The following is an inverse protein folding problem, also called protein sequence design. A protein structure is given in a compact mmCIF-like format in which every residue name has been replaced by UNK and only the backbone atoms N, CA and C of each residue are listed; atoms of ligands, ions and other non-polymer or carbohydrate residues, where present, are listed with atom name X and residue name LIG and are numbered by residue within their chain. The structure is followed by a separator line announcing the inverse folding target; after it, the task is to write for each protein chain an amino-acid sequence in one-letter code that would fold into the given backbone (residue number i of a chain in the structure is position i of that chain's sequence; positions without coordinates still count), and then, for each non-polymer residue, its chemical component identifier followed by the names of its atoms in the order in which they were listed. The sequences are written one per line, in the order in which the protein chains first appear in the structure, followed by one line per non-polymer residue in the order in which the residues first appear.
data_IF_608897534405
#
_entry.id   IF_608897534405
#
_cell.length_a   1.000
_cell.length_b   1.000
_cell.length_c   1.000
_cell.angle_alpha   90.00
_cell.angle_beta   90.00
_cell.angle_gamma   90.00
#
_symmetry.space_group_name_H-M   'P 1'
#
loop_
_entity.id
_entity.type
_entity.pdbx_description
1 polymer ?
#
# COMPACT_ATOMS: atom_id res chain seq x y z
N UNK A 1 21.48 5.39 22.38
CA UNK A 1 22.06 5.06 20.80
C UNK A 1 20.56 4.77 19.85
N UNK A 2 21.11 5.15 18.88
CA UNK A 2 20.25 5.39 18.21
C UNK A 2 20.84 4.93 16.63
N UNK A 3 19.95 3.55 15.93
CA UNK A 3 20.34 2.86 14.45
C UNK A 3 18.72 3.67 13.71
N UNK A 4 19.49 3.58 12.41
CA UNK A 4 18.88 3.78 11.25
C UNK A 4 18.84 3.12 9.77
N UNK A 5 17.87 3.20 9.50
CA UNK A 5 17.99 2.19 8.00
C UNK A 5 17.16 2.93 6.75
N UNK A 6 18.12 2.92 5.57
CA UNK A 6 17.42 3.64 4.85
C UNK A 6 17.07 2.95 3.49
N UNK A 7 15.84 2.74 3.34
CA UNK A 7 15.49 1.38 2.13
C UNK A 7 15.04 2.53 1.05
N UNK A 8 15.15 2.50 -0.01
CA UNK A 8 14.82 2.60 -1.45
C UNK A 8 14.99 1.23 -2.15
N UNK A 9 13.34 1.36 -3.16
CA UNK A 9 12.57 0.20 -3.49
C UNK A 9 11.81 0.73 -4.70
N UNK A 10 11.75 -0.18 -5.97
CA UNK A 10 11.16 -0.29 -6.80
C UNK A 10 9.91 -0.97 -6.95
N UNK A 11 8.94 -0.42 -6.83
CA UNK A 11 7.41 -1.34 -6.47
C UNK A 11 6.89 -1.88 -7.55
N UNK A 12 6.73 -2.98 -8.34
CA UNK A 12 6.10 -3.34 -9.05
C UNK A 12 4.79 -3.46 -9.40
N UNK A 13 3.99 -3.83 -10.45
CA UNK A 13 2.05 -3.68 -9.84
C UNK A 13 2.10 -5.43 -9.01
N UNK A 14 3.21 -6.57 -9.40
CA UNK A 14 3.10 -7.60 -9.35
C UNK A 14 3.32 -7.54 -7.90
N UNK A 15 3.94 -6.56 -7.16
CA UNK A 15 4.56 -6.44 -5.52
C UNK A 15 3.17 -5.76 -5.02
N UNK A 16 2.65 -5.12 -5.06
CA UNK A 16 1.69 -3.82 -4.63
C UNK A 16 0.46 -4.67 -5.16
N UNK A 17 0.05 -5.81 -6.02
CA UNK A 17 -1.28 -6.10 -6.32
C UNK A 17 -2.27 -5.00 -6.88
N UNK A 18 -3.10 -5.78 -7.20
CA UNK A 18 -4.26 -4.51 -7.94
C UNK A 18 -4.64 -3.40 -6.88
N UNK A 19 -4.85 -2.42 -7.79
CA UNK A 19 -5.12 -0.44 -6.71
C UNK A 19 -6.92 -0.83 -5.93
N UNK A 20 -7.04 -0.53 -5.12
CA UNK A 20 -8.24 -1.16 -4.36
C UNK A 20 -8.55 0.50 -4.28
N UNK A 21 -10.26 0.64 -4.58
CA UNK A 21 -10.72 2.19 -4.39
C UNK A 21 -10.54 2.51 -2.58
N UNK A 22 -11.16 3.79 -2.78
CA UNK A 22 -11.11 4.45 -1.74
C UNK A 22 -12.40 5.30 -2.15
N UNK A 23 -13.39 4.89 -1.18
CA UNK A 23 -14.81 5.78 -0.75
C UNK A 23 -14.14 7.44 -0.16
N UNK A 24 -15.31 8.48 -1.07
CA UNK A 24 -15.04 9.51 -0.68
C UNK A 24 -14.10 10.76 -0.93
N UNK A 25 -12.70 9.37 -1.65
CA UNK A 25 -11.65 10.74 -2.35
C UNK A 25 -12.37 12.12 -2.56
N UNK A 26 -11.16 13.26 -2.32
CA UNK A 26 -11.15 14.40 -2.19
C UNK A 26 -11.37 14.81 -3.52
N UNK A 27 -11.43 14.49 -4.68
CA UNK A 27 -11.39 14.55 -5.97
C UNK A 27 -12.54 14.55 -6.91
N UNK A 28 -13.79 14.30 -6.02
CA UNK A 28 -14.76 14.48 -7.03
C UNK A 28 -15.18 13.31 -8.37
N UNK A 29 -14.27 12.20 -8.31
CA UNK A 29 -14.19 11.12 -8.84
C UNK A 29 -15.68 10.30 -8.18
N UNK A 30 -16.68 10.46 -9.28
CA UNK A 30 -17.84 9.57 -8.58
C UNK A 30 -17.51 7.76 -8.75
N UNK A 31 -17.25 7.64 -7.11
CA UNK A 31 -16.99 5.79 -7.37
C UNK A 31 -18.17 5.64 -6.90
N UNK A 32 -18.69 4.24 -7.50
CA UNK A 32 -20.06 3.26 -7.07
C UNK A 32 -19.07 2.43 -6.40
N UNK A 33 -17.80 2.28 -6.44
CA UNK A 33 -17.38 0.47 -5.50
C UNK A 33 -17.40 1.30 -3.84
N UNK A 34 -17.24 0.08 -3.63
CA UNK A 34 -17.03 0.25 -2.13
C UNK A 34 -15.52 0.42 -1.42
N UNK A 35 -15.32 1.24 -0.43
CA UNK A 35 -14.01 1.33 -0.23
C UNK A 35 -13.30 -0.21 -0.08
N UNK A 36 -11.88 -0.40 -0.58
CA UNK A 36 -11.60 -1.23 -0.64
C UNK A 36 -11.47 -2.66 -1.82
N UNK A 37 -12.87 -2.30 -2.49
CA UNK A 37 -12.78 -3.26 -3.58
C UNK A 37 -11.89 -2.79 -4.57
N UNK A 38 -11.14 -3.90 -5.17
CA UNK A 38 -10.52 -4.30 -6.76
C UNK A 38 -11.12 -3.41 -7.62
N UNK A 39 -10.37 -2.18 -7.97
CA UNK A 39 -10.58 -1.74 -9.04
C UNK A 39 -10.18 -2.55 -10.54
N UNK A 40 -11.87 -2.02 -10.87
CA UNK A 40 -11.75 -3.15 -12.29
C UNK A 40 -11.66 -1.70 -13.21
N UNK A 41 -11.20 -2.10 -14.58
CA UNK A 41 -10.92 -0.53 -15.43
C UNK A 41 -12.55 -0.68 -16.36
N UNK A 42 -12.57 0.61 -16.77
CA UNK A 42 -14.33 -0.13 -17.86
C UNK A 42 -14.15 -0.33 -19.06
N UNK A 43 -15.09 -1.05 -19.35
CA UNK A 43 -14.70 -2.27 -20.51
C UNK A 43 -14.04 -1.49 -21.70
N UNK A 44 -14.29 0.06 -22.16
CA UNK A 44 -13.53 0.93 -23.28
C UNK A 44 -12.36 1.75 -22.38
N UNK A 45 -11.74 1.33 -21.88
CA UNK A 45 -10.60 2.17 -21.36
C UNK A 45 -9.52 1.11 -21.87
N UNK A 46 -8.78 2.31 -22.53
CA UNK A 46 -7.33 1.91 -23.72
C UNK A 46 -6.23 2.41 -23.10
N UNK A 47 -6.44 3.41 -22.09
CA UNK A 47 -4.83 3.40 -21.22
C UNK A 47 -5.92 4.29 -19.73
N UNK A 48 -4.62 3.99 -19.10
CA UNK A 48 -4.58 4.75 -17.50
C UNK A 48 -3.87 5.64 -17.04
N UNK A 49 -3.61 6.50 -16.32
CA UNK A 49 -2.36 7.91 -16.25
C UNK A 49 -3.03 8.04 -14.78
N UNK A 50 -1.46 7.72 -13.63
CA UNK A 50 -1.77 7.91 -12.35
C UNK A 50 -1.51 9.55 -12.12
N UNK A 51 -1.91 10.30 -11.37
CA UNK A 51 -2.28 11.37 -10.78
C UNK A 51 -2.48 11.30 -9.21
N UNK A 52 -1.71 12.49 -8.59
CA UNK A 52 -0.70 12.56 -7.23
C UNK A 52 -0.81 11.29 -6.52
N UNK A 53 0.28 10.89 -7.18
CA UNK A 53 0.71 9.60 -6.37
C UNK A 53 1.64 10.18 -4.76
N UNK A 54 0.68 10.41 -3.77
CA UNK A 54 1.39 10.48 -2.54
C UNK A 54 1.01 9.81 -1.68
N UNK A 55 2.14 9.77 -0.56
CA UNK A 55 2.14 8.81 0.30
C UNK A 55 1.15 9.55 1.54
N UNK A 56 0.11 8.64 2.04
CA UNK A 56 -0.80 8.85 2.35
C UNK A 56 -0.58 9.10 4.26
N UNK A 57 -0.05 7.83 4.59
CA UNK A 57 0.37 7.27 5.57
C UNK A 57 1.64 6.36 6.02
N UNK A 58 2.41 6.02 7.08
CA UNK A 58 3.37 5.53 7.40
C UNK A 58 2.34 4.42 8.71
N UNK A 59 1.91 3.06 8.93
CA UNK A 59 1.54 2.65 10.03
C UNK A 59 2.90 1.60 10.64
N UNK A 60 3.15 2.03 11.90
CA UNK A 60 3.60 0.79 12.44
C UNK A 60 3.00 -0.52 13.00
N UNK A 61 3.16 -1.48 12.77
CA UNK A 61 2.19 -2.99 12.73
C UNK A 61 2.80 -3.79 13.78
N UNK A 62 4.17 -3.14 13.74
CA UNK A 62 4.88 -4.68 14.81
C UNK A 62 6.08 -3.62 15.03
N UNK A 63 6.22 -3.80 16.52
CA UNK A 63 7.59 -3.69 16.93
C UNK A 63 7.72 -4.64 18.25
N UNK A 64 8.67 -5.37 17.98
CA UNK A 64 8.82 -6.54 18.82
C UNK A 64 10.61 -6.79 19.16
N UNK A 65 10.86 -7.48 20.28
CA UNK A 65 12.05 -7.66 20.23
C UNK A 65 12.52 -8.70 19.40
N UNK A 66 13.76 -8.68 18.90
CA UNK A 66 13.86 -9.98 18.00
C UNK A 66 14.79 -11.32 18.83
N UNK A 67 14.50 -12.21 18.61
CA UNK A 67 14.48 -13.25 20.15
C UNK A 67 15.73 -14.06 19.68
N UNK A 68 16.87 -13.52 18.52
CA UNK A 68 18.36 -13.86 18.05
C UNK A 68 19.23 -13.03 18.56
N UNK A 69 18.68 -11.36 18.31
CA UNK A 69 19.43 -10.97 18.56
C UNK A 69 19.18 -9.51 20.00
N UNK A 70 20.60 -9.81 20.80
CA UNK A 70 19.92 -9.05 21.95
C UNK A 70 20.09 -7.84 21.89
N UNK A 71 19.51 -6.95 22.20
CA UNK A 71 19.24 -5.25 22.06
C UNK A 71 18.32 -4.76 20.32
N UNK A 72 18.87 -5.62 19.75
CA UNK A 72 17.76 -5.72 18.67
C UNK A 72 16.49 -5.66 18.66
N UNK A 73 15.12 -4.82 17.53
CA UNK A 73 13.76 -5.26 17.43
C UNK A 73 13.39 -5.15 16.07
N UNK A 74 12.70 -6.05 15.80
CA UNK A 74 11.84 -6.47 14.36
C UNK A 74 10.74 -5.16 14.39
N UNK A 75 10.89 -4.80 12.99
CA UNK A 75 10.00 -3.42 13.04
C UNK A 75 8.84 -3.98 11.89
N UNK A 76 7.44 -4.15 11.82
CA UNK A 76 6.83 -4.15 10.74
C UNK A 76 5.99 -2.85 10.41
N UNK A 77 6.42 -1.74 8.96
CA UNK A 77 5.56 -0.80 8.56
C UNK A 77 4.82 -1.65 7.25
N UNK A 78 3.61 -0.86 7.32
CA UNK A 78 2.88 -0.72 6.58
C UNK A 78 3.06 1.15 5.31
N UNK A 79 3.27 0.89 4.69
CA UNK A 79 3.23 2.35 3.53
C UNK A 79 2.23 1.99 2.94
N UNK A 80 1.19 3.33 3.32
CA UNK A 80 -0.20 3.33 2.07
C UNK A 80 0.16 4.65 1.29
N UNK A 81 -0.38 4.46 0.06
CA UNK A 81 -0.33 5.19 -1.08
C UNK A 81 -1.28 5.67 -1.58
N UNK A 82 -1.78 6.73 -2.02
CA UNK A 82 -3.43 7.61 -2.13
C UNK A 82 -2.43 8.20 -3.42
N UNK A 83 -3.71 7.92 -4.94
CA UNK A 83 -3.08 8.19 -5.54
C UNK A 83 -4.94 8.30 -6.33
N UNK A 84 -4.70 9.17 -7.83
CA UNK A 84 -6.34 8.65 -8.46
C UNK A 84 -5.54 8.19 -9.99
N UNK A 85 -6.43 7.48 -10.32
CA UNK A 85 -6.49 7.46 -11.41
C UNK A 85 -7.90 7.83 -12.72
N UNK A 86 -7.37 8.20 -14.18
CA UNK A 86 -7.75 8.58 -15.06
C UNK A 86 -7.92 7.62 -16.30
N UNK A 87 -9.12 7.30 -16.87
CA UNK A 87 -9.01 6.20 -17.47
C UNK A 87 -9.51 6.81 -18.86
N UNK A 88 -8.75 6.38 -20.06
CA UNK A 88 -9.28 7.12 -21.28
C UNK A 88 -9.63 6.26 -22.18
N UNK A 89 -10.14 6.32 -23.25
CA UNK A 89 -10.35 5.29 -24.53
C UNK A 89 -9.08 5.77 -25.26
N UNK A 90 -8.94 5.04 -26.43
CA UNK A 90 -8.45 4.76 -27.65
C UNK A 90 -8.36 5.91 -28.48
N UNK A 91 -9.00 7.17 -28.60
CA UNK A 91 -9.38 8.43 -28.90
C UNK A 91 -9.33 9.80 -28.23
N UNK A 92 -8.41 9.13 -26.69
CA UNK A 92 -7.65 9.82 -25.58
C UNK A 92 -8.63 10.52 -25.30
N UNK A 93 -10.60 10.44 -25.20
CA UNK A 93 -10.77 10.86 -24.56
C UNK A 93 -11.18 10.66 -22.96
N UNK A 94 -10.95 10.85 -22.08
CA UNK A 94 -11.36 11.15 -20.46
C UNK A 94 -12.99 9.90 -20.32
N UNK A 95 -12.90 8.59 -19.42
CA UNK A 95 -14.18 7.84 -19.20
C UNK A 95 -14.37 8.04 -17.85
N UNK A 96 -13.26 8.40 -17.30
CA UNK A 96 -13.65 8.17 -15.67
C UNK A 96 -12.43 8.34 -14.88
N UNK A 97 -12.52 8.72 -13.40
CA UNK A 97 -11.47 8.41 -12.50
C UNK A 97 -12.09 7.78 -11.16
N UNK A 98 -11.25 7.27 -10.63
CA UNK A 98 -11.06 6.84 -9.26
C UNK A 98 -10.19 6.98 -8.50
N UNK A 99 -10.52 7.56 -7.02
CA UNK A 99 -9.48 7.22 -5.88
C UNK A 99 -9.38 5.80 -5.55
N UNK A 100 -7.69 5.43 -5.70
CA UNK A 100 -7.24 4.48 -5.20
C UNK A 100 -6.31 4.45 -4.56
N UNK A 101 -6.21 3.23 -4.26
CA UNK A 101 -4.85 2.90 -3.25
C UNK A 101 -4.12 1.86 -2.90
N UNK A 102 -2.76 1.90 -2.49
CA UNK A 102 -2.24 0.68 -3.05
C UNK A 102 -1.19 0.65 -1.48
N UNK A 103 -0.91 -0.40 -1.06
CA UNK A 103 -0.04 -0.56 0.48
C UNK A 103 1.23 -1.39 0.14
N UNK A 104 1.94 -0.82 0.99
CA UNK A 104 3.38 -2.30 1.08
C UNK A 104 3.90 -2.16 2.39
N UNK A 105 4.07 -3.38 2.72
CA UNK A 105 4.76 -3.98 4.48
C UNK A 105 6.65 -3.97 4.06
N UNK A 106 6.75 -3.34 4.93
CA UNK A 106 8.77 -2.86 4.98
C UNK A 106 8.90 -4.04 6.22
N UNK A 107 9.48 -4.99 6.66
CA UNK A 107 10.31 -5.42 7.99
C UNK A 107 11.58 -4.63 7.89
N UNK A 108 12.09 -4.60 8.99
CA UNK A 108 13.62 -4.58 9.45
C UNK A 108 13.82 -4.84 10.36
N UNK A 109 15.25 -4.90 10.84
CA UNK A 109 15.36 -5.14 12.35
C UNK A 109 16.92 -4.07 12.58
N UNK A 110 16.00 -3.48 13.75
CA UNK A 110 16.94 -2.38 13.98
C UNK A 110 17.56 -2.65 15.58
N UNK A 111 18.83 -1.96 15.84
CA UNK A 111 19.13 -1.81 17.08
C UNK A 111 18.26 -0.54 18.03
N UNK A 112 17.73 -0.96 19.00
CA UNK A 112 17.37 0.04 19.85
C UNK A 112 17.55 -0.15 21.48
N UNK A 113 17.22 0.59 22.23
CA UNK A 113 17.92 0.86 24.01
C UNK A 113 16.14 0.54 24.07
N UNK A 114 16.43 -0.60 24.95
CA UNK A 114 15.28 -0.80 26.25
C UNK A 114 14.44 -0.18 27.13
N UNK A 115 15.37 1.13 27.35
CA UNK A 115 15.28 1.89 28.62
C UNK A 115 15.42 3.14 27.77
N UNK A 116 14.02 3.44 28.30
CA UNK A 116 14.31 5.06 27.91
C UNK A 116 13.59 6.09 29.29
N UNK A 117 14.36 6.62 29.90
CA UNK A 117 14.03 7.51 31.05
C UNK A 117 12.93 8.95 30.34
N UNK A 118 12.36 8.45 29.16
CA UNK A 118 11.82 9.75 28.61
C UNK A 118 10.23 8.97 28.00
N UNK A 119 9.43 9.53 28.84
CA UNK A 119 8.23 9.23 28.92
C UNK A 119 7.70 9.89 27.30
N UNK A 120 8.07 9.44 26.23
CA UNK A 120 7.14 9.68 24.73
C UNK A 120 7.02 9.21 24.32
N UNK A 121 5.32 8.92 24.16
CA UNK A 121 4.66 8.31 23.61
C UNK A 121 4.58 8.56 21.78
N UNK A 122 5.26 7.74 21.34
CA UNK A 122 5.29 7.68 19.23
C UNK A 122 4.47 6.83 19.01
N UNK A 123 4.04 5.85 19.43
CA UNK A 123 3.55 4.51 19.05
C UNK A 123 2.28 3.78 19.76
N UNK A 124 0.96 3.94 19.09
CA UNK A 124 -0.60 3.90 19.01
C UNK A 124 -0.17 2.42 19.25
N UNK A 125 0.75 1.33 19.19
CA UNK A 125 0.24 0.05 18.97
C UNK A 125 1.71 -0.88 19.36
N UNK A 126 0.86 -1.67 20.20
CA UNK A 126 1.80 -2.31 20.94
C UNK A 126 1.83 -4.01 20.85
N UNK A 127 2.44 -4.93 19.77
CA UNK A 127 2.21 -5.83 19.39
C UNK A 127 2.31 -6.98 20.65
N UNK A 128 2.71 -6.63 21.76
CA UNK A 128 3.26 -7.74 22.46
C UNK A 128 2.31 -7.57 23.85
N UNK A 129 1.51 -7.26 24.05
CA UNK A 129 0.39 -6.63 25.10
C UNK A 129 1.14 -6.44 26.49
N UNK A 130 2.30 -5.41 26.34
CA UNK A 130 2.73 -5.30 27.45
C UNK A 130 3.78 -4.50 27.82
N UNK A 131 3.52 -2.72 27.38
CA UNK A 131 4.95 -1.94 27.97
C UNK A 131 4.61 -0.58 27.47
N UNK A 132 4.87 -0.11 28.39
CA UNK A 132 5.75 1.53 28.28
C UNK A 132 7.44 1.47 27.68
N UNK A 133 8.18 0.28 27.49
CA UNK A 133 9.61 0.16 27.51
C UNK A 133 10.18 0.03 26.35
N UNK A 134 9.37 0.28 25.18
CA UNK A 134 10.28 -0.13 23.70
C UNK A 134 11.01 1.22 22.92
N UNK A 135 11.64 1.03 22.14
CA UNK A 135 12.67 2.52 21.73
C UNK A 135 11.63 3.09 20.88
N UNK A 136 12.05 4.43 20.12
CA UNK A 136 11.15 5.29 19.51
C UNK A 136 11.41 5.34 18.44
N UNK A 137 10.18 5.07 17.94
CA UNK A 137 10.36 4.40 16.46
C UNK A 137 9.89 5.96 15.05
N UNK A 138 10.66 6.65 14.41
CA UNK A 138 10.62 7.12 13.51
C UNK A 138 10.94 6.41 11.88
N UNK A 139 9.42 6.75 11.27
CA UNK A 139 9.41 6.40 9.78
C UNK A 139 9.08 7.50 8.79
N UNK A 140 9.77 7.88 8.05
CA UNK A 140 9.73 8.88 7.02
C UNK A 140 9.92 8.20 5.58
N UNK A 141 8.96 8.78 4.23
CA UNK A 141 9.48 8.15 3.40
C UNK A 141 8.28 9.16 2.42
N UNK A 142 8.85 8.87 0.77
CA UNK A 142 8.78 9.71 0.10
C UNK A 142 8.07 8.50 -1.34
N UNK A 143 7.28 8.64 -2.10
CA UNK A 143 6.39 7.64 -2.83
C UNK A 143 6.82 8.32 -4.56
N UNK A 144 6.85 8.21 -5.78
CA UNK A 144 6.94 8.69 -6.74
C UNK A 144 6.04 7.49 -7.86
N UNK A 145 5.31 8.34 -7.88
CA UNK A 145 4.67 7.00 -9.26
C UNK A 145 5.08 7.20 -10.60
N UNK A 146 5.55 5.77 -10.92
CA UNK A 146 6.16 5.87 -12.12
C UNK A 146 5.38 4.98 -13.47
N UNK A 147 4.34 4.17 -13.06
CA UNK A 147 3.03 3.78 -14.09
C UNK A 147 1.84 3.34 -13.32
N UNK A 148 1.01 3.48 -14.19
CA UNK A 148 -0.15 2.37 -13.99
C UNK A 148 -0.42 1.84 -15.37
N UNK A 149 -0.92 0.24 -14.92
CA UNK A 149 -1.65 -0.74 -16.04
C UNK A 149 -2.35 -1.48 -15.84
N UNK A 150 -3.16 -1.20 -17.03
CA UNK A 150 -4.85 -2.27 -17.09
C UNK A 150 -4.44 -3.09 -16.86
N UNK A 151 -4.84 -4.13 -16.33
CA UNK A 151 -5.26 -5.48 -16.21
C UNK A 151 -6.32 -5.81 -16.22
N UNK A 152 -7.08 -6.49 -16.85
CA UNK A 152 -8.48 -7.02 -17.13
C UNK A 152 -8.65 -8.22 -16.30
N UNK A 153 -9.30 -8.78 -15.80
CA UNK A 153 -9.30 -9.69 -15.04
C UNK A 153 -9.69 -10.82 -16.36
N UNK A 154 -8.69 -11.83 -16.30
CA UNK A 154 -8.69 -13.00 -17.83
C UNK A 154 -9.55 -13.85 -17.47
N UNK A 155 -10.56 -13.86 -18.68
CA UNK A 155 -11.42 -15.05 -18.68
C UNK A 155 -10.60 -16.04 -18.74
N UNK A 156 -10.56 -16.84 -17.45
CA UNK A 156 -9.83 -18.02 -17.43
C UNK A 156 -10.99 -18.92 -18.50
N UNK A 157 -10.93 -18.80 -19.50
CA UNK A 157 -11.43 -20.00 -20.33
C UNK A 157 -11.13 -21.62 -20.07
N UNK A 158 -11.28 -22.29 -18.68
CA UNK A 158 -11.28 -23.19 -18.70
C UNK A 158 -11.95 -24.07 -20.10
N UNK A 159 -11.27 -24.24 -21.02
CA UNK A 159 -11.98 -25.15 -22.24
C UNK A 159 -12.78 -25.79 -21.95
N UNK A 160 -13.79 -26.03 -21.15
CA UNK A 160 -14.54 -27.15 -20.40
C UNK A 160 -16.11 -27.06 -20.96
N UNK A 161 -16.54 -25.48 -21.60
CA UNK A 161 -17.59 -25.83 -21.63
C UNK A 161 -18.02 -25.72 -23.76
N UNK A 162 -17.31 -26.67 -24.05
CA UNK A 162 -17.41 -26.21 -25.44
C UNK A 162 -18.01 -28.19 -25.71
N UNK A 163 -18.82 -28.70 -25.10
CA UNK A 163 -19.11 -30.06 -25.22
C UNK A 163 -20.33 -29.97 -25.08
N UNK A 164 -21.45 -28.81 -25.29
CA UNK A 164 -23.07 -29.01 -25.76
C UNK A 164 -23.67 -27.92 -26.39
N UNK A 165 -23.31 -27.97 -27.72
CA UNK A 165 -24.24 -27.25 -28.88
C UNK A 165 -24.29 -28.29 -30.02
N UNK A 166 -25.30 -29.57 -30.01
CA UNK A 166 -25.74 -30.31 -30.53
C UNK A 166 -27.78 -29.79 -30.92
#
# INVERSE_FOLDING_TARGET
IFDQCRVQKCLSPDILGPARSVCGGMNGCNDMMCDGDIIIPPVNAATVTMHNPERSRIDILRKCPNTFREGCWDLELRYVFDYTLEFRRADGCPIGCTDATSSYTLKVTLFGSTESDVTTVSDLFDCCGNSHGGPFVTAEGKAVGLAAELKYPGCGCSCNCCNNCG
#
